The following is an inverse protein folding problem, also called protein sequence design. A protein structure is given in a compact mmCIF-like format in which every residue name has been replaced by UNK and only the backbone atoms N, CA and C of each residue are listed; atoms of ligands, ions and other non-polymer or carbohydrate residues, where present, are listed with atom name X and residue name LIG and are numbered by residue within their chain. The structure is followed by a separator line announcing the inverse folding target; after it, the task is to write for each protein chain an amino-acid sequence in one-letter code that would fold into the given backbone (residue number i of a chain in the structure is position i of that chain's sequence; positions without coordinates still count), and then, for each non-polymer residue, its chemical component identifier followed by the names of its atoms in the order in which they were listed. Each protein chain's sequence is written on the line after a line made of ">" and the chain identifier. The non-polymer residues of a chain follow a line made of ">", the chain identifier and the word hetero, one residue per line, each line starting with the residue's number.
data_IF_948049318617
#
_entry.id   IF_948049318617
#
_cell.length_a   1.000
_cell.length_b   1.000
_cell.length_c   1.000
_cell.angle_alpha   90.00
_cell.angle_beta   90.00
_cell.angle_gamma   90.00
#
_symmetry.space_group_name_H-M   'P 1'
#
loop_
_entity.id
_entity.type
_entity.pdbx_description
1 polymer ?
#
# COMPACT_ATOMS: atom_id res chain seq x y z
N UNK A 1 -14.88 -19.04 43.79
CA UNK A 1 -15.08 -17.68 42.68
C UNK A 1 -13.91 -17.01 42.32
N UNK A 2 -12.48 -17.48 42.84
CA UNK A 2 -11.73 -16.95 42.81
C UNK A 2 -10.75 -17.42 42.04
N UNK A 3 -10.89 -18.66 41.24
CA UNK A 3 -9.92 -19.56 40.29
C UNK A 3 -10.45 -19.30 38.89
N UNK A 4 -11.72 -18.30 39.24
CA UNK A 4 -12.49 -18.32 37.79
C UNK A 4 -11.93 -16.77 37.27
N UNK A 5 -11.63 -16.46 38.23
CA UNK A 5 -10.53 -14.43 38.04
C UNK A 5 -9.69 -14.80 37.19
N UNK A 6 -8.97 -15.52 37.98
CA UNK A 6 -7.19 -16.07 37.44
C UNK A 6 -7.41 -16.15 35.67
N UNK A 7 -7.91 -17.67 35.97
CA UNK A 7 -8.37 -17.94 34.49
C UNK A 7 -8.64 -17.29 33.28
N UNK A 8 -9.57 -16.08 33.47
CA UNK A 8 -9.76 -15.20 32.73
C UNK A 8 -8.84 -14.44 32.53
N UNK A 9 -8.27 -13.84 34.22
CA UNK A 9 -7.30 -12.87 33.58
C UNK A 9 -5.92 -13.41 32.48
N UNK A 10 -5.50 -14.63 32.51
CA UNK A 10 -4.68 -15.45 31.92
C UNK A 10 -4.81 -15.23 30.40
N UNK A 11 -6.29 -15.68 29.95
CA UNK A 11 -7.02 -15.33 28.47
C UNK A 11 -7.14 -14.53 28.33
N UNK A 12 -7.30 -13.29 28.99
CA UNK A 12 -7.05 -11.95 28.38
C UNK A 12 -5.88 -11.31 28.23
N UNK A 13 -4.74 -12.02 28.94
CA UNK A 13 -3.83 -11.52 28.70
C UNK A 13 -2.74 -12.29 27.09
N UNK A 14 -3.41 -13.53 26.76
CA UNK A 14 -2.54 -13.89 26.05
C UNK A 14 -3.23 -13.36 24.59
N UNK A 15 -4.88 -13.01 24.65
CA UNK A 15 -5.30 -12.57 23.17
C UNK A 15 -4.46 -11.13 23.16
N UNK A 16 -3.56 -10.66 23.78
CA UNK A 16 -3.17 -8.93 23.43
C UNK A 16 -1.57 -9.68 22.74
N UNK A 17 -1.31 -10.50 22.69
CA UNK A 17 -0.20 -10.94 21.61
C UNK A 17 -0.43 -11.62 20.83
N UNK A 18 -1.56 -11.49 20.02
CA UNK A 18 -2.04 -11.98 18.77
C UNK A 18 -2.02 -10.55 17.65
N UNK A 19 -0.54 -10.42 17.10
CA UNK A 19 -0.15 -9.30 15.99
C UNK A 19 -0.65 -9.95 15.04
N UNK A 20 -1.65 -9.37 14.69
CA UNK A 20 -1.95 -9.22 12.68
C UNK A 20 -0.94 -9.72 11.97
N UNK A 21 -0.88 -10.35 11.30
CA UNK A 21 0.44 -10.74 10.32
C UNK A 21 0.21 -9.01 9.07
N UNK A 22 1.42 -8.81 9.33
CA UNK A 22 1.59 -7.32 8.18
C UNK A 22 1.40 -7.42 6.92
N UNK A 23 1.64 -8.83 6.40
CA UNK A 23 1.74 -9.34 4.92
C UNK A 23 1.00 -8.42 4.60
N UNK A 24 0.03 -8.09 4.10
CA UNK A 24 -0.98 -7.29 3.47
C UNK A 24 -0.17 -6.04 3.01
N UNK A 25 0.15 -5.26 4.16
CA UNK A 25 0.76 -4.45 4.24
C UNK A 25 2.60 -4.23 3.26
N UNK A 26 2.85 -5.10 3.87
CA UNK A 26 4.13 -4.98 3.32
C UNK A 26 4.48 -5.70 1.42
N UNK A 27 3.10 -6.54 1.20
CA UNK A 27 2.93 -6.28 -0.19
C UNK A 27 2.19 -4.91 -1.36
N UNK A 28 1.52 -4.27 -0.17
CA UNK A 28 1.10 -3.07 -0.55
C UNK A 28 2.36 -2.10 -0.95
N UNK A 29 3.29 -1.80 0.30
CA UNK A 29 4.39 -1.35 -0.06
C UNK A 29 5.25 -1.20 -1.36
N UNK A 30 5.58 -2.90 -1.55
CA UNK A 30 6.19 -3.57 -2.48
C UNK A 30 5.49 -2.88 -4.07
N UNK A 31 4.18 -3.20 -4.20
CA UNK A 31 3.31 -2.64 -5.01
C UNK A 31 3.67 -1.18 -5.52
N UNK A 32 3.51 -0.67 -4.51
CA UNK A 32 3.13 0.85 -4.44
C UNK A 32 4.72 1.27 -5.32
N UNK A 33 5.92 1.02 -4.38
CA UNK A 33 7.43 1.05 -4.73
C UNK A 33 7.29 0.66 -6.38
N UNK A 34 6.69 -0.43 -6.86
CA UNK A 34 6.52 -0.65 -8.36
C UNK A 34 5.91 0.62 -9.27
N UNK A 35 4.92 0.81 -8.74
CA UNK A 35 3.80 1.31 -9.66
C UNK A 35 4.26 2.93 -9.95
N UNK A 36 5.23 3.59 -8.90
CA UNK A 36 5.99 4.52 -8.68
C UNK A 36 7.01 4.65 -9.47
N UNK A 37 8.25 3.38 -9.66
CA UNK A 37 9.19 3.29 -10.50
C UNK A 37 8.81 3.13 -12.14
N UNK A 38 7.62 2.70 -12.07
CA UNK A 38 7.60 2.51 -13.56
C UNK A 38 7.08 4.22 -14.11
N UNK A 39 5.99 4.88 -13.42
CA UNK A 39 5.58 6.48 -13.37
C UNK A 39 6.57 7.29 -13.77
N UNK A 40 8.11 7.40 -13.22
CA UNK A 40 9.01 7.50 -13.36
C UNK A 40 10.25 7.19 -14.31
N UNK A 41 9.57 5.72 -14.89
CA UNK A 41 10.39 5.59 -16.45
C UNK A 41 9.67 5.83 -17.49
N UNK A 42 8.04 6.00 -17.17
CA UNK A 42 7.30 6.62 -18.03
C UNK A 42 7.54 8.63 -18.25
N UNK A 43 7.85 9.00 -16.98
CA UNK A 43 8.04 10.26 -16.93
C UNK A 43 9.82 10.23 -18.36
N UNK A 44 10.74 9.59 -17.41
CA UNK A 44 11.66 9.60 -18.16
C UNK A 44 12.08 9.21 -19.83
N UNK A 45 11.05 8.34 -20.38
CA UNK A 45 10.82 8.41 -21.80
C UNK A 45 9.69 9.46 -22.42
N UNK A 46 9.31 10.42 -22.07
CA UNK A 46 8.51 11.48 -22.40
C UNK A 46 9.72 12.80 -22.33
N UNK A 47 10.78 12.55 -21.14
CA UNK A 47 11.41 13.41 -21.71
C UNK A 47 11.09 14.87 -19.74
N UNK A 48 10.49 13.78 -19.53
CA UNK A 48 10.28 14.56 -17.90
C UNK A 48 10.52 13.94 -16.68
N UNK A 49 11.45 14.73 -15.67
CA UNK A 49 11.18 14.48 -14.40
C UNK A 49 9.91 14.15 -13.54
N UNK A 50 9.72 12.80 -12.89
CA UNK A 50 8.89 13.01 -12.16
C UNK A 50 8.11 14.01 -11.29
N UNK A 51 7.06 14.05 -10.90
CA UNK A 51 6.39 15.47 -9.90
C UNK A 51 6.93 16.61 -10.48
N UNK A 52 7.43 17.27 -10.92
CA UNK A 52 8.59 18.82 -11.30
C UNK A 52 7.25 19.35 -12.40
N UNK A 53 6.22 18.73 -12.75
CA UNK A 53 5.45 19.51 -13.77
C UNK A 53 3.56 19.47 -13.15
N UNK A 54 3.47 20.63 -12.95
CA UNK A 54 2.61 21.19 -11.99
C UNK A 54 1.26 20.65 -13.48
N UNK A 55 0.08 20.11 -12.08
CA UNK A 55 -0.98 18.90 -12.94
C UNK A 55 -1.81 19.84 -13.95
N UNK A 56 -2.06 21.30 -13.30
CA UNK A 56 -2.79 22.14 -14.85
C UNK A 56 -1.97 22.50 -16.10
N UNK A 57 -0.16 21.94 -16.04
CA UNK A 57 0.50 22.54 -17.41
C UNK A 57 0.62 20.80 -17.58
N UNK A 58 0.10 20.21 -17.06
CA UNK A 58 0.78 18.32 -17.77
C UNK A 58 0.39 18.08 -19.30
N UNK A 59 1.15 17.94 -19.95
CA UNK A 59 1.45 17.62 -21.19
C UNK A 59 0.79 16.17 -21.46
N UNK A 60 -0.19 16.12 -22.53
CA UNK A 60 -1.07 14.58 -22.56
C UNK A 60 -0.22 13.29 -22.30
N UNK A 61 1.10 13.06 -22.62
CA UNK A 61 2.19 12.40 -22.26
C UNK A 61 2.06 12.16 -20.70
N UNK A 62 2.24 12.79 -19.87
CA UNK A 62 2.17 13.02 -18.51
C UNK A 62 0.76 12.75 -17.92
N UNK A 63 0.07 13.63 -18.36
CA UNK A 63 -1.62 13.06 -18.07
C UNK A 63 -1.51 11.54 -18.13
N UNK A 64 -1.42 10.61 -19.38
CA UNK A 64 -1.25 9.32 -19.38
C UNK A 64 -0.36 8.36 -18.57
N UNK A 65 0.65 8.85 -18.14
CA UNK A 65 1.57 8.22 -17.43
C UNK A 65 0.65 8.57 -15.91
N UNK A 66 0.66 9.58 -15.44
CA UNK A 66 -0.01 9.23 -13.93
C UNK A 66 -1.32 8.77 -13.96
N UNK A 67 -2.16 8.52 -15.44
CA UNK A 67 -3.34 7.46 -15.01
C UNK A 67 -3.40 6.52 -15.30
N UNK A 68 -1.93 5.62 -15.63
CA UNK A 68 -1.49 4.43 -15.43
C UNK A 68 -0.66 4.25 -14.24
N UNK A 69 -0.20 5.30 -13.30
CA UNK A 69 0.27 4.95 -11.88
C UNK A 69 -0.66 5.22 -11.45
N UNK A 70 -2.22 5.68 -11.29
CA UNK A 70 -3.60 5.50 -10.41
C UNK A 70 -4.05 4.00 -10.93
N UNK A 71 -4.38 3.56 -11.89
CA UNK A 71 -4.64 2.36 -12.54
C UNK A 71 -3.84 1.01 -11.87
N UNK A 72 -2.49 1.64 -11.64
CA UNK A 72 -1.93 0.63 -11.04
C UNK A 72 -1.52 0.36 -9.17
N UNK A 73 -1.72 1.36 -8.85
CA UNK A 73 -2.00 2.03 -7.43
C UNK A 73 -3.56 1.27 -6.75
N UNK A 74 -4.50 1.71 -7.49
CA UNK A 74 -5.76 1.01 -7.65
C UNK A 74 -5.61 -0.39 -7.21
N UNK A 75 -5.03 -0.93 -8.33
CA UNK A 75 -4.62 -2.16 -7.80
C UNK A 75 -4.42 -3.00 -6.98
N UNK A 76 -3.15 -1.86 -5.99
CA UNK A 76 -2.14 -2.53 -5.47
C UNK A 76 -3.00 -2.20 -4.12
N UNK A 77 -4.43 -1.78 -4.25
CA UNK A 77 -5.27 -1.79 -3.10
C UNK A 77 -6.18 -2.69 -2.36
N UNK A 78 -6.23 -4.08 -3.62
CA UNK A 78 -6.80 -5.16 -3.41
C UNK A 78 -5.99 -5.76 -2.40
N UNK A 79 -4.74 -5.68 -2.93
CA UNK A 79 -3.68 -6.51 -1.88
C UNK A 79 -3.70 -6.12 -0.39
N UNK A 80 -3.91 -4.64 -0.48
CA UNK A 80 -3.80 -3.85 1.20
C UNK A 80 -5.15 -4.64 1.84
N UNK A 81 -6.83 -4.90 0.88
CA UNK A 81 -7.60 -5.24 1.56
C UNK A 81 -7.99 -6.49 1.60
N UNK A 82 -7.14 -7.52 1.02
CA UNK A 82 -7.06 -8.34 1.29
C UNK A 82 -6.32 -9.62 2.16
N UNK A 83 -7.24 -10.03 3.11
CA UNK A 83 -7.05 -10.90 4.18
C UNK A 83 -5.63 -12.18 3.66
N UNK A 84 -4.52 -11.92 4.39
CA UNK A 84 -3.55 -12.36 4.08
C UNK A 84 -3.70 -13.50 4.95
N UNK A 85 -3.32 -14.99 4.57
CA UNK A 85 -3.39 -16.29 6.14
C UNK A 85 -2.61 -16.08 6.80
#
# INVERSE_FOLDING_TARGET
>A
MRLQFKTCSTIAATILLIQPASAGLIAYGICQTGCNTLAVACYAAAGFTFGTIAAAAAPPAIVACNSALGTCSAACATIALTPTP
#
